data_IF_885140543686
#
_entry.id   IF_885140543686
#
_cell.length_a   1.000
_cell.length_b   1.000
_cell.length_c   1.000
_cell.angle_alpha   90.00
_cell.angle_beta   90.00
_cell.angle_gamma   90.00
#
_symmetry.space_group_name_H-M   'P 1'
#
loop_
_entity.id
_entity.type
_entity.pdbx_description
1 polymer ?
#
# COMPACT_ATOMS: atom_id res chain seq x y z
N UNK A 1 -17.87 -4.15 22.17
CA UNK A 1 -17.01 -3.33 21.84
C UNK A 1 -15.59 -2.52 22.96
N UNK A 2 -16.38 -1.99 23.93
CA UNK A 2 -15.53 -0.99 24.59
C UNK A 2 -14.44 -1.57 25.65
N UNK A 3 -15.16 -2.90 25.91
CA UNK A 3 -14.28 -3.77 26.78
C UNK A 3 -12.51 -4.16 26.26
N UNK A 4 -13.14 -4.98 24.93
CA UNK A 4 -12.04 -5.67 24.09
C UNK A 4 -10.91 -4.10 23.35
N UNK A 5 -11.69 -2.73 22.92
CA UNK A 5 -10.92 -1.59 22.93
C UNK A 5 -9.58 -1.54 23.98
N UNK A 6 -10.16 -1.53 25.22
CA UNK A 6 -9.14 -1.44 26.37
C UNK A 6 -8.11 -2.36 26.84
N UNK A 7 -8.48 -3.47 26.50
CA UNK A 7 -7.56 -4.63 26.33
C UNK A 7 -7.07 -4.78 25.51
N UNK A 8 -6.68 -3.79 24.06
CA UNK A 8 -5.89 -4.19 22.72
C UNK A 8 -5.57 -3.03 23.02
N UNK A 9 -5.55 -1.95 23.52
CA UNK A 9 -4.80 -0.59 23.84
C UNK A 9 -3.51 -0.68 23.79
N UNK A 10 -2.84 -1.46 25.50
CA UNK A 10 -1.87 -1.86 25.44
C UNK A 10 -0.72 -2.31 24.10
N UNK A 11 -1.17 -3.27 23.21
CA UNK A 11 -0.91 -3.62 21.94
C UNK A 11 -0.97 -2.57 20.87
N UNK A 12 -1.77 -1.72 20.96
CA UNK A 12 -1.99 -0.38 20.12
C UNK A 12 -0.36 0.56 20.65
N UNK A 13 -0.59 0.73 21.33
CA UNK A 13 0.79 1.49 22.06
C UNK A 13 2.21 0.67 21.04
N UNK A 14 2.32 -0.35 21.68
CA UNK A 14 3.83 -0.64 21.35
C UNK A 14 3.79 -0.95 19.76
N UNK A 15 2.75 -0.91 19.09
CA UNK A 15 2.75 -1.29 18.06
C UNK A 15 3.04 0.84 17.24
N UNK A 16 2.11 1.16 17.68
CA UNK A 16 2.29 2.85 17.66
C UNK A 16 3.74 2.94 17.55
N UNK A 17 4.50 2.65 18.92
CA UNK A 17 6.06 2.92 19.10
C UNK A 17 6.68 2.51 18.00
N UNK A 18 6.65 1.39 17.74
CA UNK A 18 7.46 0.71 16.52
C UNK A 18 7.05 0.80 15.13
N UNK A 19 5.74 1.57 14.47
CA UNK A 19 5.74 2.13 13.20
C UNK A 19 6.62 3.48 13.48
N UNK A 20 6.36 4.22 14.26
CA UNK A 20 6.78 5.54 14.57
C UNK A 20 8.43 5.41 14.84
N UNK A 21 8.95 4.28 15.38
CA UNK A 21 10.37 4.33 15.71
C UNK A 21 10.91 3.70 13.33
N UNK A 22 10.12 3.19 13.40
CA UNK A 22 10.54 2.33 11.87
C UNK A 22 9.99 3.91 10.72
N UNK A 23 9.44 4.53 11.25
CA UNK A 23 9.13 5.45 9.91
C UNK A 23 10.11 7.07 10.26
N UNK A 24 10.53 6.79 11.61
CA UNK A 24 11.72 8.05 12.12
C UNK A 24 12.89 7.12 11.46
N UNK A 25 13.31 6.37 11.45
CA UNK A 25 14.43 5.74 10.55
C UNK A 25 14.35 6.28 9.08
N UNK A 26 13.46 6.04 8.09
CA UNK A 26 13.56 6.21 6.87
C UNK A 26 13.68 8.06 6.76
N UNK A 27 12.70 8.76 7.71
CA UNK A 27 13.33 10.18 7.64
C UNK A 27 14.68 10.64 8.06
N UNK A 28 15.19 9.71 8.66
CA UNK A 28 16.53 9.71 8.58
C UNK A 28 17.96 9.56 7.55
N UNK A 29 16.97 8.58 7.08
CA UNK A 29 17.70 8.17 5.47
C UNK A 29 18.33 6.62 5.93
N UNK A 30 18.68 6.41 7.17
CA UNK A 30 18.83 5.00 7.92
C UNK A 30 18.38 3.79 6.97
N UNK A 31 17.61 3.63 6.36
CA UNK A 31 16.35 2.49 5.84
C UNK A 31 16.88 2.94 4.44
N UNK A 32 17.26 2.05 3.65
CA UNK A 32 17.31 2.46 1.87
C UNK A 32 15.93 2.74 1.36
N UNK A 33 15.54 4.21 0.50
CA UNK A 33 14.60 4.06 0.01
C UNK A 33 14.88 3.40 -1.99
N UNK A 34 14.26 2.65 -2.74
CA UNK A 34 13.99 2.57 -3.96
C UNK A 34 13.54 4.54 -4.47
N UNK A 35 14.60 4.37 -5.71
CA UNK A 35 14.24 5.64 -6.57
C UNK A 35 13.88 4.81 -7.91
N UNK A 36 12.80 4.61 -8.40
CA UNK A 36 12.63 5.11 -9.85
C UNK A 36 12.37 5.69 -10.73
N UNK A 37 13.11 5.53 -11.97
CA UNK A 37 13.78 6.18 -12.73
C UNK A 37 12.44 6.42 -13.61
N UNK A 38 11.04 6.04 -13.50
CA UNK A 38 9.59 6.13 -13.61
C UNK A 38 9.40 7.01 -13.33
N UNK A 39 8.11 7.84 -13.74
CA UNK A 39 7.08 8.51 -12.64
C UNK A 39 5.81 7.16 -11.96
N UNK A 40 6.28 7.37 -10.56
CA UNK A 40 5.24 6.34 -9.91
C UNK A 40 4.71 7.08 -8.71
N UNK A 41 3.06 6.94 -8.66
CA UNK A 41 2.52 6.85 -7.68
C UNK A 41 1.81 5.92 -6.69
N UNK A 42 2.24 6.00 -5.76
CA UNK A 42 1.81 5.23 -4.33
C UNK A 42 0.38 5.62 -4.21
N UNK A 43 -0.94 4.28 -4.34
CA UNK A 43 -1.89 4.93 -3.50
C UNK A 43 -1.75 3.79 -1.95
N UNK A 44 -2.09 4.64 -0.75
CA UNK A 44 -2.61 3.64 0.18
C UNK A 44 -3.36 4.31 0.99
N UNK A 45 -3.37 3.89 2.29
CA UNK A 45 -4.33 5.06 3.57
C UNK A 45 -4.04 4.36 4.57
N UNK A 46 -4.31 5.16 5.49
CA UNK A 46 -3.59 4.69 7.49
C UNK A 46 -4.66 3.76 7.92
N UNK A 47 -5.70 3.05 7.06
CA UNK A 47 -6.73 2.09 7.94
C UNK A 47 -6.97 0.77 7.09
N UNK A 48 -6.92 -0.16 7.72
CA UNK A 48 -7.06 -1.22 7.36
C UNK A 48 -8.74 -1.48 7.04
N UNK A 49 -8.79 -2.45 6.07
CA UNK A 49 -9.88 -2.23 5.17
C UNK A 49 -10.26 -1.84 3.79
N UNK A 50 -11.97 -2.38 3.39
CA UNK A 50 -11.92 -1.53 2.02
C UNK A 50 -12.37 -0.05 2.34
N UNK A 51 -11.07 0.66 2.14
CA UNK A 51 -10.81 2.08 1.95
C UNK A 51 -11.28 2.45 0.50
N UNK A 52 -11.60 2.03 -0.14
CA UNK A 52 -11.62 2.77 -1.73
C UNK A 52 -10.46 2.68 -2.26
N UNK A 53 -9.45 2.13 -2.32
CA UNK A 53 -8.47 2.25 -2.98
C UNK A 53 -8.27 1.67 -3.93
N UNK A 54 -8.89 0.42 -4.78
CA UNK A 54 -9.10 0.40 -5.74
C UNK A 54 -10.04 1.24 -6.89
N UNK A 55 -10.94 1.67 -6.15
CA UNK A 55 -11.48 2.76 -7.05
C UNK A 55 -10.75 3.92 -8.09
N UNK A 56 -9.92 4.13 -7.15
CA UNK A 56 -8.86 5.23 -7.10
C UNK A 56 -8.13 4.89 -8.40
N UNK A 57 -7.15 4.17 -7.80
CA UNK A 57 -6.86 3.27 -8.78
C UNK A 57 -7.11 2.96 -10.15
N UNK A 58 -8.14 2.60 -10.70
CA UNK A 58 -9.21 2.64 -11.78
C UNK A 58 -9.16 3.64 -12.70
N UNK A 59 -9.86 5.33 -11.00
CA UNK A 59 -10.22 6.27 -12.25
C UNK A 59 -8.38 6.65 -12.76
N UNK A 60 -7.28 6.57 -11.88
CA UNK A 60 -6.44 7.58 -12.52
C UNK A 60 -6.03 6.79 -13.56
N UNK A 61 -6.07 5.21 -13.63
CA UNK A 61 -5.88 4.26 -14.83
C UNK A 61 -6.47 5.23 -15.83
N UNK A 62 -8.21 4.97 -16.33
CA UNK A 62 -8.80 5.77 -17.15
C UNK A 62 -8.63 7.24 -17.18
N UNK A 63 -8.09 8.20 -16.24
CA UNK A 63 -7.32 9.07 -16.59
C UNK A 63 -6.19 9.51 -17.34
N UNK A 64 -5.14 8.43 -17.15
CA UNK A 64 -4.22 8.75 -17.94
C UNK A 64 -4.18 7.58 -19.01
N UNK A 65 -4.47 6.69 -19.12
CA UNK A 65 -4.60 5.10 -20.29
C UNK A 65 -4.23 6.28 -21.69
N UNK A 66 -5.26 7.25 -22.00
CA UNK A 66 -4.87 7.69 -23.21
C UNK A 66 -3.72 7.75 -23.87
N UNK A 67 -3.02 8.53 -23.11
CA UNK A 67 -1.31 9.80 -22.95
C UNK A 67 -0.39 8.96 -22.56
N UNK A 68 -0.53 7.85 -22.10
CA UNK A 68 0.84 7.23 -21.12
C UNK A 68 0.82 5.54 -21.36
N UNK A 69 1.63 5.01 -21.06
CA UNK A 69 1.58 3.26 -21.04
C UNK A 69 1.54 3.44 -19.89
N UNK A 70 0.64 2.74 -18.77
CA UNK A 70 0.46 2.24 -17.41
C UNK A 70 0.64 1.11 -17.13
N UNK A 71 1.62 1.06 -16.03
CA UNK A 71 1.45 -0.84 -15.60
C UNK A 71 1.24 -0.39 -14.38
N UNK A 72 0.58 -1.38 -13.16
CA UNK A 72 -0.18 -1.53 -12.12
C UNK A 72 0.42 -2.41 -11.28
N UNK A 73 0.93 -2.00 -9.78
CA UNK A 73 1.70 -2.89 -9.30
C UNK A 73 0.98 -3.19 -7.76
N UNK A 74 0.14 -4.47 -7.61
CA UNK A 74 -0.69 -4.67 -6.39
C UNK A 74 0.70 -5.72 -5.89
N UNK A 75 0.13 -6.04 -4.55
CA UNK A 75 0.97 -6.35 -3.31
C UNK A 75 0.22 -7.99 -3.73
N UNK A 76 -0.78 -8.14 -4.22
CA UNK A 76 -1.34 -9.73 -4.26
C UNK A 76 -1.11 -10.18 -3.37
N UNK A 77 -2.52 -9.70 -2.06
CA UNK A 77 -2.41 -10.38 -0.92
C UNK A 77 -3.50 -11.43 -1.23
N UNK A 78 -3.04 -12.45 -0.14
CA UNK A 78 -3.62 -13.86 -0.07
C UNK A 78 -3.46 -14.51 -1.23
N UNK A 79 -2.28 -14.15 -2.25
CA UNK A 79 -2.29 -15.68 -3.50
C UNK A 79 -1.32 -16.84 -2.58
N UNK A 80 -1.49 -17.37 -3.46
CA UNK A 80 -1.03 -18.59 -3.02
C UNK A 80 0.94 -18.63 -3.68
N UNK A 81 0.71 -18.49 -4.79
CA UNK A 81 1.91 -18.05 -5.57
C UNK A 81 3.02 -17.04 -4.57
N UNK A 82 3.97 -17.43 -4.81
CA UNK A 82 5.41 -16.61 -3.85
C UNK A 82 6.44 -16.03 -5.25
N UNK A 83 7.40 -14.64 -4.99
CA UNK A 83 7.70 -14.26 -6.23
C UNK A 83 7.21 -12.91 -6.77
N UNK A 84 7.86 -12.20 -7.62
CA UNK A 84 6.82 -12.03 -8.93
C UNK A 84 6.15 -12.26 -9.37
N UNK A 85 4.90 -11.61 -9.82
CA UNK A 85 4.01 -12.45 -11.15
C UNK A 85 3.69 -11.30 -11.95
N UNK A 86 4.15 -11.77 -13.26
CA UNK A 86 3.29 -10.78 -14.10
C UNK A 86 1.66 -11.07 -14.39
N UNK A 87 0.80 -10.60 -13.89
CA UNK A 87 -0.61 -10.80 -14.47
C UNK A 87 -0.89 -10.20 -16.06
N UNK A 88 -0.89 -11.61 -16.55
CA UNK A 88 -1.31 -11.48 -18.04
C UNK A 88 -3.08 -11.58 -17.76
N UNK A 89 -3.55 -10.45 -18.32
CA UNK A 89 -5.02 -9.66 -18.34
C UNK A 89 -5.10 -9.07 -16.87
N UNK A 90 -5.29 -7.67 -17.14
CA UNK A 90 -6.02 -6.90 -16.09
C UNK A 90 -7.32 -6.84 -16.86
N UNK A 91 -8.33 -7.55 -16.32
CA UNK A 91 -10.03 -7.50 -16.30
C UNK A 91 -9.89 -6.57 -15.15
N UNK A 92 -9.81 -5.21 -14.95
CA UNK A 92 -10.36 -4.67 -14.36
C UNK A 92 -11.87 -4.02 -14.76
N UNK A 93 -13.07 -4.65 -13.80
CA UNK A 93 -14.36 -4.30 -14.12
C UNK A 93 -14.59 -3.46 -15.25
#
# INVERSE_FOLDING_TARGET
MKKLKFLLYPISVVYSIYSSFRNLLFDLGLIDSIEYKIPTIGIGNLSTGGTGKSIIVDYLIEKFKKNKKITTLSRGYNRKTKGFVHASKVQML
#
